data_IF_711216570294
#
_entry.id   IF_711216570294
#
_cell.length_a   1.000
_cell.length_b   1.000
_cell.length_c   1.000
_cell.angle_alpha   90.00
_cell.angle_beta   90.00
_cell.angle_gamma   90.00
#
_symmetry.space_group_name_H-M   'P 1'
#
loop_
_entity.id
_entity.type
_entity.pdbx_description
1 polymer ?
#
# COMPACT_ATOMS: atom_id res chain seq x y z
N UNK A 1 17.04 12.59 -5.88
CA UNK A 1 17.44 13.56 -4.75
C UNK A 1 16.92 14.79 -4.04
N UNK A 2 17.20 15.61 -4.61
CA UNK A 2 16.46 16.54 -3.65
C UNK A 2 15.18 16.31 -2.92
N UNK A 3 14.25 15.93 -3.99
CA UNK A 3 13.05 15.79 -2.77
C UNK A 3 13.00 14.98 -1.78
N UNK A 4 14.09 13.94 -1.58
CA UNK A 4 14.02 12.71 -0.41
C UNK A 4 14.62 13.60 0.31
N UNK A 5 15.33 14.40 0.39
CA UNK A 5 16.41 15.04 1.30
C UNK A 5 15.30 16.52 1.60
N UNK A 6 14.53 17.16 1.06
CA UNK A 6 13.49 17.88 1.28
C UNK A 6 12.18 17.56 2.10
N UNK A 7 11.81 16.25 2.06
CA UNK A 7 11.01 15.54 3.04
C UNK A 7 11.61 15.24 4.18
N UNK A 8 13.23 14.68 4.12
CA UNK A 8 13.52 14.55 5.48
C UNK A 8 13.96 15.40 6.52
N UNK A 9 14.03 16.79 5.58
CA UNK A 9 14.28 17.91 6.48
C UNK A 9 12.98 18.68 6.91
N UNK A 10 11.86 18.15 6.31
CA UNK A 10 10.24 18.20 6.87
C UNK A 10 9.82 17.44 7.77
N UNK A 11 10.68 16.13 8.58
CA UNK A 11 10.73 15.84 9.44
C UNK A 11 10.20 14.39 9.15
N UNK A 12 10.39 13.39 8.06
CA UNK A 12 9.40 12.27 7.65
C UNK A 12 10.72 11.41 8.24
N UNK A 13 10.04 10.02 8.53
CA UNK A 13 10.51 8.83 8.23
C UNK A 13 10.78 8.38 7.26
N UNK A 14 12.37 7.32 7.25
CA UNK A 14 12.24 7.02 5.95
C UNK A 14 11.32 6.52 5.31
N UNK A 15 10.34 5.52 6.04
CA UNK A 15 9.11 5.21 4.96
C UNK A 15 8.05 5.89 5.08
N UNK A 16 8.02 7.19 5.17
CA UNK A 16 7.21 7.75 5.07
C UNK A 16 7.29 8.39 3.39
N UNK A 17 9.13 8.85 3.37
CA UNK A 17 9.62 9.62 2.22
C UNK A 17 9.61 8.40 1.26
N UNK A 18 9.62 6.79 1.71
CA UNK A 18 9.50 5.90 0.72
C UNK A 18 8.04 5.48 0.04
N UNK A 19 6.93 5.81 1.02
CA UNK A 19 5.44 6.07 0.30
C UNK A 19 5.27 7.23 -0.99
N UNK A 20 5.77 8.34 -0.03
CA UNK A 20 5.78 9.57 -0.71
C UNK A 20 6.67 9.73 -2.09
N UNK A 21 7.59 8.92 -2.07
CA UNK A 21 8.51 9.00 -3.56
C UNK A 21 8.19 7.76 -4.34
N UNK A 22 7.01 6.69 -3.98
CA UNK A 22 7.06 4.96 -4.57
C UNK A 22 7.60 4.64 -4.84
N UNK A 23 9.28 4.37 -4.12
CA UNK A 23 9.95 4.03 -4.07
C UNK A 23 10.28 2.69 -2.76
N UNK A 24 11.49 1.81 -2.77
CA UNK A 24 11.55 1.00 -1.91
C UNK A 24 12.38 1.55 -0.86
N UNK A 25 12.44 1.33 0.26
CA UNK A 25 13.34 2.06 1.49
C UNK A 25 14.50 1.84 1.20
N UNK A 26 15.20 0.71 0.57
CA UNK A 26 16.67 0.88 0.07
C UNK A 26 17.05 2.07 -0.86
N UNK A 27 15.89 2.06 -1.61
CA UNK A 27 16.37 3.47 -2.52
C UNK A 27 16.27 4.85 -1.89
N UNK A 28 15.71 5.12 -0.89
CA UNK A 28 15.53 6.37 -0.01
C UNK A 28 16.69 6.24 0.72
N UNK A 29 17.22 5.03 1.63
CA UNK A 29 18.36 4.89 2.04
C UNK A 29 19.37 5.24 1.50
N UNK A 30 19.90 4.62 -0.15
CA UNK A 30 21.19 4.89 -0.77
C UNK A 30 20.46 6.63 -1.44
N UNK A 31 19.45 7.49 -1.50
CA UNK A 31 19.28 8.81 -1.76
C UNK A 31 19.46 9.68 -0.89
N UNK A 32 19.40 9.07 0.23
CA UNK A 32 20.00 10.09 1.76
C UNK A 32 20.98 10.09 2.20
N UNK A 33 21.70 9.03 1.92
CA UNK A 33 23.20 8.85 2.42
C UNK A 33 24.00 9.32 1.03
N UNK A 34 23.68 9.40 -0.58
CA UNK A 34 24.15 10.13 -1.16
C UNK A 34 23.92 11.54 -1.77
N UNK A 35 23.10 12.32 -0.74
CA UNK A 35 22.88 13.44 -1.66
C UNK A 35 23.73 14.61 -1.42
N UNK A 36 24.95 14.22 -0.69
CA UNK A 36 26.19 15.33 -0.69
C UNK A 36 27.19 14.64 -1.56
N UNK A 37 27.22 14.00 -2.18
CA UNK A 37 28.43 13.21 -2.71
C UNK A 37 28.66 12.73 -4.44
N UNK A 38 28.74 13.00 -4.88
CA UNK A 38 28.81 12.82 -6.58
C UNK A 38 29.50 11.52 -6.39
N UNK A 39 28.89 10.22 -6.10
CA UNK A 39 29.22 9.07 -6.23
C UNK A 39 28.92 8.27 -7.43
N UNK A 40 30.29 7.76 -7.89
CA UNK A 40 29.96 6.98 -9.33
C UNK A 40 29.59 5.61 -9.00
N UNK A 41 28.76 5.05 -7.66
CA UNK A 41 28.47 4.00 -7.73
C UNK A 41 26.88 3.72 -8.39
N UNK A 42 26.36 2.92 -9.36
CA UNK A 42 25.36 2.86 -9.70
C UNK A 42 24.30 2.64 -8.20
N UNK A 43 23.10 3.48 -8.39
CA UNK A 43 22.18 3.55 -7.57
C UNK A 43 21.18 2.29 -7.60
N UNK A 44 20.46 2.25 -6.28
CA UNK A 44 19.45 0.62 -6.95
C UNK A 44 18.40 1.09 -8.23
N UNK A 45 18.24 -0.05 -8.37
CA UNK A 45 17.64 0.00 -9.87
C UNK A 45 16.09 -0.05 -9.28
N UNK A 46 15.54 1.13 -9.21
CA UNK A 46 14.10 1.22 -8.94
C UNK A 46 13.46 2.07 -9.92
N UNK A 47 12.16 2.15 -9.86
CA UNK A 47 11.26 3.07 -10.62
C UNK A 47 10.45 3.64 -9.77
N UNK A 48 10.35 4.92 -9.66
CA UNK A 48 9.21 5.66 -9.24
C UNK A 48 7.91 6.01 -10.41
N UNK A 49 6.90 5.38 -9.49
CA UNK A 49 5.95 5.70 -10.44
C UNK A 49 4.92 7.06 -9.81
N UNK A 50 4.87 8.12 -10.76
CA UNK A 50 3.99 9.28 -10.29
C UNK A 50 2.56 9.39 -10.50
N UNK A 51 1.55 8.88 -9.33
CA UNK A 51 0.04 8.67 -10.04
C UNK A 51 -0.36 10.11 -9.63
N UNK A 52 0.38 11.36 -8.91
CA UNK A 52 -0.57 12.78 -8.64
C UNK A 52 -1.37 13.05 -9.26
N UNK A 53 -1.30 13.09 -10.52
CA UNK A 53 -2.31 13.17 -11.41
C UNK A 53 -3.71 12.81 -11.13
N UNK A 54 -4.15 11.68 -10.79
CA UNK A 54 -5.32 10.38 -10.23
C UNK A 54 -5.37 11.41 -9.16
N UNK A 55 -4.88 11.48 -7.68
CA UNK A 55 -4.77 11.43 -6.60
C UNK A 55 -5.17 12.79 -6.26
N UNK A 56 -4.60 14.42 -7.03
CA UNK A 56 -5.32 15.12 -6.52
C UNK A 56 -6.93 15.94 -7.47
N UNK A 57 -7.49 14.68 -7.86
CA UNK A 57 -8.75 14.77 -8.25
C UNK A 57 -9.64 13.20 -7.81
N UNK A 58 -10.63 14.06 -6.74
CA UNK A 58 -11.89 12.82 -6.53
C UNK A 58 -12.32 12.02 -7.75
N UNK A 59 -12.95 12.71 -8.72
CA UNK A 59 -12.91 12.48 -9.72
C UNK A 59 -12.64 11.44 -10.85
N UNK A 60 -10.84 11.57 -10.96
CA UNK A 60 -10.50 10.68 -11.63
C UNK A 60 -9.91 9.83 -10.36
N UNK A 61 -9.88 9.85 -9.47
CA UNK A 61 -9.61 8.84 -8.13
C UNK A 61 -11.17 7.75 -8.29
N UNK A 62 -11.98 8.09 -8.08
CA UNK A 62 -13.45 7.65 -8.27
C UNK A 62 -13.21 6.55 -9.65
N UNK A 63 -13.12 7.30 -10.60
CA UNK A 63 -12.72 6.28 -11.85
C UNK A 63 -11.86 5.16 -11.71
N UNK A 64 -11.02 5.54 -10.66
CA UNK A 64 -10.05 4.57 -10.98
C UNK A 64 -10.23 3.24 -10.23
N UNK A 65 -10.87 3.80 -8.67
CA UNK A 65 -11.50 3.02 -7.83
C UNK A 65 -12.97 1.96 -8.16
N UNK A 66 -13.58 2.59 -9.08
CA UNK A 66 -14.52 1.87 -10.33
C UNK A 66 -13.90 0.74 -11.07
N UNK A 67 -12.70 1.06 -11.88
CA UNK A 67 -12.22 -0.04 -12.38
C UNK A 67 -11.23 -1.17 -11.47
N UNK A 68 -10.96 -0.77 -10.33
CA UNK A 68 -10.25 -1.40 -8.94
C UNK A 68 -10.92 -2.66 -8.74
N UNK A 69 -12.45 -2.08 -8.34
CA UNK A 69 -14.02 -2.82 -7.98
C UNK A 69 -14.34 -3.38 -9.06
N UNK A 70 -14.04 -3.84 -10.48
CA UNK A 70 -14.60 -4.55 -10.89
C UNK A 70 -13.34 -5.64 -11.59
N UNK A 71 -11.97 -5.45 -11.50
CA UNK A 71 -11.00 -6.72 -11.13
C UNK A 71 -11.12 -7.64 -10.19
N UNK A 72 -11.48 -6.70 -8.51
CA UNK A 72 -11.83 -7.36 -7.44
C UNK A 72 -13.09 -8.10 -7.62
N UNK A 73 -13.87 -7.71 -8.27
CA UNK A 73 -15.59 -8.44 -8.57
C UNK A 73 -14.84 -9.88 -9.24
N UNK A 74 -14.18 -9.63 -10.42
CA UNK A 74 -13.64 -10.66 -11.03
C UNK A 74 -12.97 -11.99 -10.46
N UNK A 75 -12.28 -11.18 -8.98
CA UNK A 75 -11.41 -12.25 -8.45
C UNK A 75 -12.22 -12.93 -7.43
N UNK A 76 -13.06 -12.38 -6.75
CA UNK A 76 -13.61 -12.87 -5.77
C UNK A 76 -14.79 -13.69 -6.51
N UNK A 77 -15.72 -13.54 -7.75
CA UNK A 77 -16.32 -14.75 -8.87
C UNK A 77 -15.31 -16.12 -8.88
N UNK A 78 -14.26 -15.42 -8.95
CA UNK A 78 -13.20 -16.85 -9.65
C UNK A 78 -13.15 -17.60 -8.45
N UNK A 79 -12.82 -17.30 -6.94
CA UNK A 79 -12.35 -18.03 -5.84
C UNK A 79 -13.44 -18.10 -4.67
N UNK A 80 -15.12 -17.63 -5.72
CA UNK A 80 -16.09 -18.18 -4.77
C UNK A 80 -16.19 -17.74 -3.29
N UNK A 81 -15.45 -16.64 -3.29
CA UNK A 81 -15.57 -15.75 -2.43
C UNK A 81 -16.46 -13.98 -2.14
N UNK A 82 -16.35 -14.00 -0.43
CA UNK A 82 -16.81 -12.32 -0.31
C UNK A 82 -16.63 -11.66 -0.08
N UNK A 83 -16.97 -10.20 0.35
CA UNK A 83 -16.42 -9.58 1.19
C UNK A 83 -17.16 -8.96 2.05
N UNK A 84 -16.73 -8.72 3.12
CA UNK A 84 -17.57 -8.04 4.48
C UNK A 84 -16.97 -6.22 4.71
N UNK A 85 -15.50 -6.88 4.81
CA UNK A 85 -14.65 -5.72 4.92
C UNK A 85 -13.49 -5.27 3.75
N UNK A 86 -13.47 -3.91 3.79
CA UNK A 86 -12.28 -3.30 2.93
C UNK A 86 -11.38 -2.68 3.62
N UNK A 87 -10.21 -3.22 3.73
CA UNK A 87 -9.32 -2.67 4.66
C UNK A 87 -8.32 -1.92 3.69
N UNK A 88 -8.38 -0.60 4.09
CA UNK A 88 -7.43 0.68 3.47
C UNK A 88 -5.96 0.51 4.24
N UNK A 89 -5.27 0.71 3.55
CA UNK A 89 -3.34 0.84 3.68
C UNK A 89 -3.61 2.50 4.14
N UNK A 90 -2.85 2.91 4.98
CA UNK A 90 -2.90 4.25 5.56
C UNK A 90 -1.37 4.55 4.77
N UNK A 91 -1.32 6.07 4.46
CA UNK A 91 -2.20 6.85 3.66
C UNK A 91 -2.64 6.91 2.70
N UNK A 92 -1.49 6.34 1.47
CA UNK A 92 -2.49 6.94 0.20
C UNK A 92 -3.87 5.59 -0.39
N UNK A 93 -3.39 4.51 0.45
CA UNK A 93 -4.55 3.38 -0.40
C UNK A 93 -5.57 3.72 0.48
N UNK A 94 -6.12 4.55 1.49
CA UNK A 94 -6.93 4.86 2.03
C UNK A 94 -8.46 5.35 1.39
N UNK A 95 -7.66 6.69 0.89
CA UNK A 95 -8.91 7.37 -0.31
C UNK A 95 -9.49 6.33 -1.19
N UNK A 96 -8.99 5.11 -1.71
CA UNK A 96 -8.95 4.75 -2.98
C UNK A 96 -10.11 3.24 -2.47
N UNK A 97 -9.36 3.20 -1.19
CA UNK A 97 -10.06 2.12 -0.32
C UNK A 97 -11.44 2.18 0.06
N UNK A 98 -11.82 3.38 0.38
CA UNK A 98 -12.92 4.38 0.95
C UNK A 98 -14.44 3.90 0.02
N UNK A 99 -13.52 4.43 -1.48
CA UNK A 99 -14.30 4.30 -2.78
C UNK A 99 -14.69 3.06 -3.07
N UNK A 100 -13.89 1.92 -3.07
CA UNK A 100 -14.12 0.76 -3.09
C UNK A 100 -14.90 0.22 -2.25
N UNK A 101 -14.89 0.37 -1.28
CA UNK A 101 -15.79 0.00 0.10
C UNK A 101 -17.18 0.32 -0.25
N UNK A 102 -17.34 1.75 -0.93
CA UNK A 102 -18.46 2.31 -0.96
C UNK A 102 -19.28 1.59 -2.15
N UNK A 103 -18.49 1.18 -3.18
CA UNK A 103 -19.00 0.53 -4.65
C UNK A 103 -19.00 -0.85 -4.25
N UNK A 104 -18.55 -1.71 -3.35
CA UNK A 104 -18.74 -2.92 -2.95
C UNK A 104 -20.21 -3.24 -1.75
N UNK A 105 -20.31 -2.10 -1.40
CA UNK A 105 -21.41 -1.71 -0.19
C UNK A 105 -20.79 -2.62 0.93
N UNK A 106 -19.46 -2.69 1.38
CA UNK A 106 -18.96 -3.31 2.32
C UNK A 106 -18.54 -2.33 3.66
N UNK A 107 -18.32 -2.83 4.71
CA UNK A 107 -17.39 -1.99 5.57
C UNK A 107 -16.28 -1.74 5.68
N UNK A 108 -15.44 -0.57 6.11
CA UNK A 108 -14.26 0.19 5.55
C UNK A 108 -13.83 -0.04 7.10
N UNK A 109 -12.05 -0.53 6.96
CA UNK A 109 -11.00 -0.79 7.94
C UNK A 109 -10.50 0.23 7.90
N UNK A 110 -9.36 0.26 8.47
CA UNK A 110 -8.06 1.48 8.51
C UNK A 110 -7.08 1.10 9.15
N UNK A 111 -5.60 0.22 8.31
CA UNK A 111 -4.49 -0.45 9.22
C UNK A 111 -3.60 0.50 8.83
N UNK A 112 -2.85 1.10 9.57
CA UNK A 112 -1.45 1.64 9.60
C UNK A 112 -0.49 0.70 9.77
N UNK A 113 0.42 1.09 9.09
CA UNK A 113 1.49 0.20 9.15
C UNK A 113 2.60 0.58 10.22
N UNK A 114 3.59 -0.38 10.32
CA UNK A 114 4.42 -0.41 11.76
C UNK A 114 5.63 1.20 11.11
N UNK A 115 5.77 0.97 9.89
CA UNK A 115 7.02 2.08 9.23
C UNK A 115 6.42 3.73 9.26
N UNK A 116 4.64 3.72 9.33
CA UNK A 116 4.25 5.06 9.48
C UNK A 116 4.34 5.47 10.96
N UNK A 117 4.44 4.70 11.84
CA UNK A 117 4.22 5.04 13.95
C UNK A 117 5.45 5.67 14.20
N UNK A 118 5.45 6.27 15.06
CA UNK A 118 6.42 7.21 15.49
C UNK A 118 7.07 6.14 16.46
N UNK A 119 8.59 5.63 16.25
CA UNK A 119 9.35 4.67 17.08
C UNK A 119 8.96 5.70 18.21
N UNK A 120 8.29 4.58 19.44
CA UNK A 120 8.61 5.32 21.11
C UNK A 120 9.57 4.51 21.70
N UNK A 121 10.89 5.29 22.60
CA UNK A 121 11.69 4.59 22.98
C UNK A 121 11.62 3.19 23.27
N UNK A 122 12.00 2.29 23.22
CA UNK A 122 11.86 0.71 23.40
C UNK A 122 11.17 -0.36 23.07
N UNK A 123 10.20 0.78 22.05
CA UNK A 123 9.14 -0.46 21.54
C UNK A 123 9.80 -0.50 19.95
N UNK A 124 9.33 -1.45 19.49
CA UNK A 124 9.38 -1.68 17.41
C UNK A 124 7.85 -1.39 17.44
N UNK A 125 7.24 -0.44 17.07
CA UNK A 125 6.30 -0.07 16.17
C UNK A 125 5.86 -1.28 15.72
N UNK A 126 4.61 -1.47 15.86
CA UNK A 126 3.88 -2.72 15.41
C UNK A 126 2.60 -1.86 14.95
N UNK A 127 2.11 -1.90 13.23
CA UNK A 127 1.41 -1.58 12.92
C UNK A 127 -0.16 -1.77 13.51
N UNK A 128 -1.28 -1.54 12.98
CA UNK A 128 -2.92 -1.45 14.21
C UNK A 128 -3.74 -1.02 12.90
N UNK A 129 -5.19 -1.56 13.28
CA UNK A 129 -6.25 -1.12 13.17
C UNK A 129 -6.90 0.22 13.84
N UNK A 130 -7.38 0.68 13.23
CA UNK A 130 -7.83 1.95 13.99
C UNK A 130 -9.06 1.99 14.69
N UNK A 131 -9.89 1.98 15.56
CA UNK A 131 -11.05 1.54 16.36
C UNK A 131 -11.87 2.79 15.85
N UNK A 132 -11.93 3.61 15.13
CA UNK A 132 -12.62 4.26 14.56
C UNK A 132 -14.10 4.08 13.47
N UNK A 133 -13.25 2.67 13.09
CA UNK A 133 -13.78 1.98 11.68
C UNK A 133 -13.64 0.33 11.78
N UNK A 134 -14.21 -0.06 10.85
CA UNK A 134 -14.70 -1.46 11.25
C UNK A 134 -13.51 -2.67 11.91
N UNK A 135 -14.38 -3.60 12.87
CA UNK A 135 -13.14 -4.32 13.38
C UNK A 135 -13.03 -5.83 11.90
N UNK A 136 -12.24 -6.75 12.30
CA UNK A 136 -12.28 -7.65 11.23
C UNK A 136 -12.54 -9.25 11.76
N UNK A 137 -12.70 -9.19 12.76
CA UNK A 137 -12.58 -11.10 13.55
C UNK A 137 -14.02 -11.60 12.62
N UNK A 138 -13.37 -12.82 12.26
CA UNK A 138 -14.80 -13.41 11.56
C UNK A 138 -15.05 -12.88 10.20
N UNK A 139 -14.36 -12.32 9.40
CA UNK A 139 -15.23 -11.12 8.08
C UNK A 139 -14.28 -11.73 7.07
N UNK A 140 -14.84 -11.68 6.06
CA UNK A 140 -14.21 -12.04 4.21
C UNK A 140 -13.96 -10.34 4.49
N UNK A 141 -12.55 -10.41 4.15
CA UNK A 141 -11.57 -9.11 4.23
C UNK A 141 -10.65 -8.94 2.93
N UNK A 142 -10.74 -7.77 2.52
CA UNK A 142 -9.97 -7.13 0.85
C UNK A 142 -8.91 -6.01 1.37
N UNK A 143 -7.69 -6.42 1.01
CA UNK A 143 -7.03 -5.15 1.38
C UNK A 143 -6.70 -4.17 0.09
N UNK A 144 -6.72 -3.05 0.31
CA UNK A 144 -6.80 -2.45 -0.92
C UNK A 144 -5.64 -1.27 -0.55
N UNK A 145 -4.33 -1.28 -1.47
CA UNK A 145 -3.00 -0.14 -1.37
C UNK A 145 -3.19 0.81 -2.59
N UNK A 146 -2.56 1.84 -2.69
CA UNK A 146 -1.97 2.90 -3.96
C UNK A 146 -0.83 1.51 -4.73
N UNK A 147 0.48 1.73 -4.26
CA UNK A 147 1.68 1.09 -5.19
C UNK A 147 2.14 -0.22 -4.03
N UNK A 148 2.30 -1.16 -4.46
CA UNK A 148 3.30 -2.26 -3.66
C UNK A 148 4.78 -1.88 -4.33
N UNK A 149 5.57 -2.16 -3.86
CA UNK A 149 6.85 -1.79 -4.18
C UNK A 149 7.89 -3.19 -3.66
N UNK A 150 8.24 -3.42 -2.54
CA UNK A 150 8.70 -4.92 -1.76
C UNK A 150 7.84 -5.74 -1.35
N UNK A 151 6.01 -5.18 -1.07
CA UNK A 151 5.51 -6.30 -0.30
C UNK A 151 5.59 -6.28 1.32
N UNK A 152 6.18 -5.74 1.57
CA UNK A 152 6.75 -5.50 3.47
C UNK A 152 5.46 -5.31 4.10
N UNK A 153 4.80 -4.16 3.63
CA UNK A 153 3.82 -3.14 4.18
C UNK A 153 2.43 -4.01 4.32
N UNK A 154 2.00 -5.04 3.21
CA UNK A 154 1.36 -5.57 2.44
C UNK A 154 0.99 -7.12 3.26
N UNK A 155 2.56 -7.69 3.50
CA UNK A 155 2.70 -9.08 4.89
C UNK A 155 2.54 -8.48 5.75
N UNK A 156 3.11 -7.55 6.20
CA UNK A 156 2.68 -6.89 8.07
C UNK A 156 0.97 -7.00 8.20
N UNK A 157 0.90 -6.63 7.35
CA UNK A 157 -0.89 -6.28 7.49
C UNK A 157 -1.60 -7.47 7.20
N UNK A 158 -1.22 -8.32 6.19
CA UNK A 158 -1.44 -9.72 6.34
C UNK A 158 -1.47 -10.67 7.44
N UNK A 159 -0.86 -10.61 7.97
CA UNK A 159 0.10 -11.13 8.97
C UNK A 159 -0.65 -10.38 10.47
N UNK A 160 -0.96 -9.40 10.93
CA UNK A 160 -1.70 -8.61 11.30
C UNK A 160 -3.48 -8.93 11.79
N UNK A 161 -3.69 -8.78 10.09
CA UNK A 161 -5.45 -9.12 10.15
C UNK A 161 -5.52 -10.63 10.14
N UNK A 162 -4.49 -11.64 9.88
CA UNK A 162 -4.82 -13.21 10.20
C UNK A 162 -4.88 -12.96 11.78
N UNK A 163 -4.01 -12.77 12.61
CA UNK A 163 -3.57 -12.47 13.82
C UNK A 163 -5.29 -12.36 14.65
N UNK A 164 -5.85 -11.57 14.04
CA UNK A 164 -6.85 -11.13 14.39
C UNK A 164 -8.26 -11.56 13.76
N UNK A 165 -8.06 -12.53 13.45
CA UNK A 165 -9.03 -13.90 12.66
C UNK A 165 -9.59 -13.11 11.71
N UNK A 166 -9.45 -11.98 10.52
CA UNK A 166 -9.71 -11.73 9.10
C UNK A 166 -9.95 -12.85 8.55
N UNK A 167 -10.72 -13.03 7.46
CA UNK A 167 -10.37 -14.01 6.02
C UNK A 167 -10.03 -13.09 5.15
N UNK A 168 -8.66 -13.13 4.42
CA UNK A 168 -8.53 -12.03 3.70
C UNK A 168 -8.50 -12.69 2.12
N UNK A 169 -9.05 -12.43 1.22
CA UNK A 169 -9.76 -13.21 0.01
C UNK A 169 -8.68 -12.79 -0.88
N UNK A 170 -8.52 -11.27 -1.20
CA UNK A 170 -7.62 -10.79 -2.09
C UNK A 170 -6.57 -9.28 -1.29
N UNK A 171 -5.89 -9.12 -2.16
CA UNK A 171 -5.27 -7.81 -2.62
C UNK A 171 -5.49 -7.12 -3.34
N UNK A 172 -5.24 -5.91 -3.60
CA UNK A 172 -6.02 -5.27 -4.82
C UNK A 172 -4.70 -3.78 -4.99
N UNK A 173 -4.33 -3.41 -6.04
CA UNK A 173 -3.54 -2.42 -5.75
C UNK A 173 -3.27 -1.82 -6.78
N UNK A 174 -3.07 -0.27 -7.23
CA UNK A 174 -3.54 0.12 -8.13
C UNK A 174 -2.41 0.03 -9.13
N UNK A 175 -1.20 -0.02 -8.39
CA UNK A 175 0.32 -0.40 -9.37
C UNK A 175 0.94 -1.14 -8.34
N UNK A 176 1.32 -2.54 -9.70
CA UNK A 176 2.29 -3.59 -9.11
C UNK A 176 3.70 -3.19 -9.30
N UNK A 177 4.51 -2.66 -8.72
CA UNK A 177 6.12 -2.80 -8.81
C UNK A 177 6.81 -4.17 -8.79
N UNK A 178 6.48 -5.16 -7.76
CA UNK A 178 6.98 -6.08 -7.28
C UNK A 178 6.73 -7.28 -8.40
N UNK A 179 5.77 -7.15 -9.24
CA UNK A 179 5.27 -8.26 -10.02
C UNK A 179 5.07 -9.94 -9.58
N UNK A 180 4.48 -9.85 -8.26
CA UNK A 180 4.02 -11.04 -7.93
C UNK A 180 2.76 -11.19 -7.96
N UNK A 181 2.20 -12.47 -8.41
CA UNK A 181 1.01 -13.05 -7.92
C UNK A 181 0.07 -13.14 -6.39
N UNK A 182 1.15 -13.27 -5.43
CA UNK A 182 0.81 -13.28 -4.04
C UNK A 182 1.35 -12.61 -3.37
N UNK A 183 1.15 -12.64 -1.96
CA UNK A 183 1.81 -12.01 -0.63
C UNK A 183 1.38 -12.78 0.28
N UNK A 184 1.85 -13.26 1.07
CA UNK A 184 1.70 -14.35 2.18
C UNK A 184 0.82 -15.14 1.95
N UNK A 185 0.64 -15.61 0.58
CA UNK A 185 -0.38 -16.80 0.42
C UNK A 185 -2.11 -16.16 -0.35
N UNK A 186 -2.14 -14.52 -0.12
CA UNK A 186 -3.15 -13.90 -0.19
C UNK A 186 -2.69 -13.56 -2.18
N UNK A 187 -3.84 -13.75 -3.06
CA UNK A 187 -3.83 -13.21 -4.67
C UNK A 187 -3.84 -11.93 -4.79
N UNK A 188 -2.83 -11.19 -4.87
CA UNK A 188 -2.42 -9.85 -5.59
C UNK A 188 -3.22 -9.44 -6.82
N UNK A 189 -3.98 -8.56 -6.85
CA UNK A 189 -4.54 -7.67 -8.27
C UNK A 189 -4.16 -6.51 -8.77
N UNK A 190 -3.85 -6.11 -10.02
CA UNK A 190 -3.82 -4.65 -10.05
C UNK A 190 -4.22 -4.13 -11.40
N UNK A 191 -4.33 -2.90 -11.29
CA UNK A 191 -4.66 -2.16 -12.52
C UNK A 191 -3.30 -2.01 -13.39
N UNK A 192 -2.19 -1.69 -12.88
CA UNK A 192 -0.96 -1.54 -13.62
C UNK A 192 0.10 -2.54 -13.19
N UNK A 193 0.63 -3.35 -14.28
CA UNK A 193 1.64 -4.10 -13.12
C UNK A 193 3.17 -3.11 -14.16
N UNK A 194 3.92 -2.69 -13.21
CA UNK A 194 5.70 -2.22 -13.77
C UNK A 194 6.75 -2.98 -14.18
N UNK A 195 6.91 -3.54 -15.64
CA UNK A 195 7.90 -4.47 -15.36
C UNK A 195 8.95 -3.98 -16.15
N UNK A 196 9.48 -4.29 -16.02
CA UNK A 196 11.42 -4.15 -16.02
C UNK A 196 11.43 -4.97 -17.66
N UNK A 197 11.91 -4.70 -18.67
CA UNK A 197 12.20 -5.19 -20.00
C UNK A 197 13.56 -4.90 -19.68
N UNK A 198 14.24 -6.40 -19.51
CA UNK A 198 16.06 -6.40 -19.67
C UNK A 198 16.88 -6.33 -21.31
#
# INVERSE_FOLDING_TARGET
MKKATELKAEGLVEGQISEELNVSGETVTWLLTHAEKTSTSPGPKDISVDWSAIGRSAFRLNHISEAMTDIIYETLDANESSVDVVVGIALSGLPIASMVANDLAAELAVYTPSKQMIAQENKRAKGNLSSNFSDVQDKDCIIVDDVVTSGQTLEEAVEYLDEHGARINAIAVLIDKKGTEEIAGVPVVSLLKVMRVN
#
